data_IF_356784077002
#
_entry.id   IF_356784077002
#
_cell.length_a   1.000
_cell.length_b   1.000
_cell.length_c   1.000
_cell.angle_alpha   90.00
_cell.angle_beta   90.00
_cell.angle_gamma   90.00
#
_symmetry.space_group_name_H-M   'P 1'
#
loop_
_entity.id
_entity.type
_entity.pdbx_description
1 polymer ?
#
# COMPACT_ATOMS: atom_id res chain seq x y z
N UNK A 1 1.62 -16.16 -37.18
CA UNK A 1 1.13 -16.80 -35.96
C UNK A 1 1.28 -15.17 -35.15
N UNK A 2 0.86 -13.92 -34.90
CA UNK A 2 1.04 -13.17 -33.89
C UNK A 2 0.33 -13.27 -33.05
N UNK A 3 0.96 -13.75 -31.20
CA UNK A 3 -0.09 -13.68 -30.11
C UNK A 3 -0.17 -11.98 -30.08
N UNK A 4 -1.50 -11.71 -30.17
CA UNK A 4 -1.99 -10.35 -29.37
C UNK A 4 -1.64 -10.01 -28.23
N UNK A 5 -0.60 -9.23 -27.94
CA UNK A 5 -0.93 -8.49 -26.31
C UNK A 5 -2.07 -8.29 -25.57
N UNK A 6 -2.31 -8.89 -24.84
CA UNK A 6 -3.58 -8.84 -23.87
C UNK A 6 -3.35 -7.34 -23.09
N UNK A 7 -4.33 -6.38 -24.00
CA UNK A 7 -4.75 -5.28 -23.38
C UNK A 7 -4.82 -5.19 -21.94
N UNK A 8 -4.42 -4.59 -21.26
CA UNK A 8 -4.91 -4.87 -19.71
C UNK A 8 -6.18 -4.31 -19.80
N UNK A 9 -6.87 -5.48 -19.24
CA UNK A 9 -8.44 -5.72 -19.25
C UNK A 9 -9.15 -4.59 -18.57
N UNK A 10 -9.50 -3.42 -18.68
CA UNK A 10 -10.54 -3.02 -17.60
C UNK A 10 -11.79 -3.99 -17.40
N UNK A 11 -11.89 -4.16 -16.45
CA UNK A 11 -12.78 -5.73 -16.27
C UNK A 11 -14.21 -5.00 -15.86
N UNK A 12 -14.78 -5.10 -16.45
CA UNK A 12 -16.58 -4.58 -15.66
C UNK A 12 -17.45 -5.40 -15.20
N UNK A 13 -17.19 -5.20 -13.77
CA UNK A 13 -19.32 -5.69 -13.30
C UNK A 13 -18.62 -5.89 -11.76
N UNK A 14 -19.91 -5.43 -10.50
CA UNK A 14 -20.68 -4.52 -10.89
C UNK A 14 -20.17 -3.37 -9.63
N UNK A 15 -20.63 -1.90 -10.42
CA UNK A 15 -20.00 -1.00 -9.71
C UNK A 15 -19.23 0.44 -9.96
N UNK A 16 -19.21 1.59 -10.19
CA UNK A 16 -18.90 1.84 -11.12
C UNK A 16 -17.02 2.30 -10.00
N UNK A 17 -16.18 1.50 -10.71
CA UNK A 17 -14.79 1.82 -9.81
C UNK A 17 -13.83 1.95 -11.13
N UNK A 18 -12.69 2.54 -10.73
CA UNK A 18 -11.82 2.13 -12.10
C UNK A 18 -10.55 1.21 -11.21
N UNK A 19 -11.57 0.06 -11.55
CA UNK A 19 -10.73 -1.58 -11.09
C UNK A 19 -9.22 -1.19 -11.54
N UNK A 20 -8.19 -1.70 -10.73
CA UNK A 20 -7.03 -2.23 -11.51
C UNK A 20 -6.49 -3.38 -10.63
N UNK A 21 -5.93 -4.18 -11.50
CA UNK A 21 -5.45 -5.83 -11.11
C UNK A 21 -3.83 -6.05 -10.34
N UNK A 22 -3.87 -5.69 -9.36
CA UNK A 22 -2.34 -5.84 -8.71
C UNK A 22 -2.07 -7.46 -8.61
N UNK A 23 -0.79 -7.11 -9.21
CA UNK A 23 -0.24 -8.58 -9.27
C UNK A 23 0.71 -8.85 -7.81
N UNK A 24 1.47 -7.73 -7.62
CA UNK A 24 2.68 -7.94 -6.32
C UNK A 24 2.65 -6.25 -6.00
N UNK A 25 3.18 -6.50 -4.54
CA UNK A 25 3.76 -5.36 -3.82
C UNK A 25 5.01 -5.47 -2.88
N UNK A 26 6.07 -4.67 -3.39
CA UNK A 26 7.33 -4.98 -2.84
C UNK A 26 7.87 -3.65 -1.87
N UNK A 27 8.52 -3.74 -0.78
CA UNK A 27 9.36 -3.10 -0.68
C UNK A 27 10.79 -3.15 -1.04
N UNK A 28 11.35 -1.88 -0.93
CA UNK A 28 12.50 -1.49 -1.73
C UNK A 28 13.25 -2.76 -2.92
N UNK A 29 12.11 -2.93 -3.34
CA UNK A 29 12.49 -3.86 -4.85
C UNK A 29 12.20 -5.36 -3.75
N UNK A 30 11.74 -5.58 -2.99
CA UNK A 30 11.46 -7.29 -2.57
C UNK A 30 10.28 -7.21 -2.35
N UNK A 31 9.72 -7.97 -3.46
CA UNK A 31 8.02 -8.70 -3.36
C UNK A 31 7.74 -9.12 -2.15
N UNK A 32 6.64 -8.78 -1.39
CA UNK A 32 6.13 -9.34 -0.14
C UNK A 32 5.46 -11.04 -0.69
N UNK A 33 5.59 -11.36 0.06
CA UNK A 33 5.23 -12.97 0.19
C UNK A 33 4.09 -12.86 0.06
N UNK A 34 2.44 -12.07 -0.54
CA UNK A 34 1.49 -12.52 -0.41
C UNK A 34 0.73 -13.23 -1.46
N UNK A 35 -0.42 -13.70 -0.97
CA UNK A 35 -0.60 -14.48 -2.40
C UNK A 35 -1.50 -13.86 -3.62
N UNK A 36 -1.26 -14.09 -4.62
CA UNK A 36 -1.58 -13.00 -5.74
C UNK A 36 -3.32 -12.90 -6.02
N UNK A 37 -3.96 -14.06 -5.46
CA UNK A 37 -5.41 -14.07 -5.55
C UNK A 37 -5.62 -13.23 -4.43
N UNK A 38 -5.09 -12.64 -3.47
CA UNK A 38 -5.54 -11.31 -2.75
C UNK A 38 -5.86 -10.20 -3.17
N UNK A 39 -5.73 -9.49 -4.75
CA UNK A 39 -5.76 -8.75 -5.25
C UNK A 39 -6.64 -9.19 -6.14
N UNK A 40 -7.09 -10.30 -6.80
CA UNK A 40 -7.72 -10.53 -7.79
C UNK A 40 -9.46 -10.33 -7.74
N UNK A 41 -9.25 -9.55 -8.78
CA UNK A 41 -10.86 -9.01 -8.57
C UNK A 41 -12.04 -10.16 -8.93
N UNK A 42 -13.17 -9.75 -7.95
CA UNK A 42 -14.16 -10.49 -7.88
C UNK A 42 -15.54 -9.28 -7.36
N UNK A 43 -16.41 -10.17 -7.45
CA UNK A 43 -18.20 -9.15 -6.93
C UNK A 43 -17.64 -8.37 -5.76
N UNK A 44 -16.54 -8.77 -4.57
CA UNK A 44 -16.88 -8.54 -3.40
C UNK A 44 -15.23 -8.34 -2.81
N UNK A 45 -14.73 -8.40 -3.94
CA UNK A 45 -12.57 -8.16 -3.95
C UNK A 45 -11.89 -7.70 -4.72
N UNK A 46 -11.29 -6.90 -4.85
CA UNK A 46 -9.90 -5.79 -5.40
C UNK A 46 -9.54 -5.25 -5.19
N UNK A 47 -8.88 -4.09 -6.02
CA UNK A 47 -8.08 -3.08 -6.13
C UNK A 47 -8.96 -1.96 -7.00
N UNK A 48 -8.99 -0.81 -6.38
CA UNK A 48 -9.36 0.42 -7.28
C UNK A 48 -8.89 1.82 -7.18
N UNK A 49 -8.80 2.76 -7.95
CA UNK A 49 -8.36 3.97 -7.88
C UNK A 49 -9.31 4.76 -7.36
N UNK A 50 -9.18 5.47 -6.22
CA UNK A 50 -10.45 6.51 -5.41
C UNK A 50 -9.65 7.70 -5.28
N UNK A 51 -9.79 8.77 -6.15
CA UNK A 51 -9.13 10.09 -5.92
C UNK A 51 -9.72 11.06 -4.53
N UNK A 52 -11.25 10.20 -4.15
CA UNK A 52 -11.96 10.57 -2.99
C UNK A 52 -11.22 9.92 -1.55
N UNK A 53 -9.90 9.16 -2.04
CA UNK A 53 -9.81 8.64 -0.50
C UNK A 53 -8.75 8.77 0.07
N UNK A 54 -7.97 9.31 0.54
CA UNK A 54 -6.58 10.19 0.68
C UNK A 54 -5.52 8.96 1.11
N UNK A 55 -5.44 7.54 1.68
CA UNK A 55 -4.84 7.08 1.99
C UNK A 55 -4.71 5.74 1.02
N UNK A 56 -3.77 5.35 0.82
CA UNK A 56 -3.64 3.71 0.42
C UNK A 56 -4.47 2.74 1.21
N UNK A 57 -5.47 1.89 1.47
CA UNK A 57 -5.66 0.90 2.40
C UNK A 57 -5.75 -0.20 1.48
N UNK A 58 -4.99 -1.08 2.08
CA UNK A 58 -4.89 -2.13 2.18
C UNK A 58 -6.09 -3.13 2.61
N UNK A 59 -6.25 -4.40 1.88
CA UNK A 59 -7.10 -5.40 2.81
C UNK A 59 -6.15 -6.45 3.26
N UNK A 60 -6.63 -6.97 4.70
CA UNK A 60 -6.29 -7.10 5.47
C UNK A 60 -5.10 -8.41 5.11
N UNK A 61 -5.36 -9.10 4.35
CA UNK A 61 -4.37 -10.11 4.30
C UNK A 61 -3.55 -9.63 3.13
N UNK A 62 -3.31 -8.45 2.85
CA UNK A 62 -2.09 -7.76 1.97
C UNK A 62 -1.73 -7.06 3.31
N UNK A 63 -2.33 -6.25 4.09
CA UNK A 63 -1.65 -4.97 5.11
C UNK A 63 -0.94 -5.82 6.20
N UNK A 64 -1.45 -6.90 6.41
CA UNK A 64 -0.50 -7.76 7.57
C UNK A 64 0.77 -8.17 7.02
N UNK A 65 1.00 -8.38 6.44
CA UNK A 65 2.89 -9.05 5.87
C UNK A 65 3.32 -7.47 5.51
N UNK A 66 2.48 -6.28 4.81
CA UNK A 66 2.81 -5.37 4.27
C UNK A 66 3.35 -4.82 5.76
N UNK A 67 2.52 -4.58 6.66
CA UNK A 67 3.12 -3.81 8.61
C UNK A 67 4.04 -3.74 8.61
N UNK A 68 4.24 -5.74 9.43
CA UNK A 68 5.17 -6.75 9.43
C UNK A 68 6.73 -6.34 8.49
N UNK A 69 6.74 -6.68 7.60
CA UNK A 69 7.64 -5.97 6.36
C UNK A 69 8.38 -4.68 7.01
N UNK A 70 7.53 -3.43 6.73
CA UNK A 70 7.50 -2.10 7.18
C UNK A 70 8.40 -2.11 8.65
N UNK A 71 7.91 -2.70 9.83
CA UNK A 71 8.51 -2.90 11.21
C UNK A 71 9.81 -3.26 11.04
N UNK A 72 10.03 -4.25 10.65
CA UNK A 72 11.45 -4.74 10.04
C UNK A 72 12.47 -4.27 9.39
N UNK A 73 11.78 -3.66 8.26
CA UNK A 73 12.80 -2.52 7.32
C UNK A 73 13.61 -1.19 7.84
N UNK A 74 12.00 -0.79 8.78
CA UNK A 74 12.33 0.42 9.89
C UNK A 74 12.68 -0.13 11.58
N UNK A 75 13.44 -1.05 11.87
CA UNK A 75 13.51 -1.54 12.68
C UNK A 75 15.00 -0.89 13.15
N UNK A 76 15.64 -0.11 13.02
CA UNK A 76 16.67 0.55 13.28
C UNK A 76 16.11 2.32 13.72
N UNK A 77 14.81 2.75 13.60
CA UNK A 77 14.29 3.61 14.23
C UNK A 77 13.51 3.68 15.22
N UNK A 78 13.18 4.72 15.94
CA UNK A 78 12.48 4.71 17.29
C UNK A 78 10.82 4.71 16.98
N UNK A 79 10.48 3.27 17.36
CA UNK A 79 8.77 3.20 16.62
C UNK A 79 8.06 4.12 17.88
N UNK A 80 6.89 4.82 17.59
CA UNK A 80 5.67 5.19 18.19
C UNK A 80 4.64 4.76 18.89
N UNK A 81 4.30 3.91 19.92
CA UNK A 81 3.41 2.85 19.97
C UNK A 81 2.14 3.38 20.10
N UNK A 82 0.64 3.28 20.50
CA UNK A 82 -0.47 3.64 21.07
C UNK A 82 -1.21 4.41 19.95
N UNK A 83 -0.89 4.52 18.78
CA UNK A 83 -1.58 5.48 17.84
C UNK A 83 -2.04 4.28 16.92
N UNK A 84 -3.20 4.52 16.40
CA UNK A 84 -4.21 4.28 15.53
C UNK A 84 -3.42 3.81 14.22
N UNK A 85 -2.84 2.38 13.72
CA UNK A 85 -2.06 2.08 12.53
C UNK A 85 -0.46 1.59 13.11
N UNK A 86 -0.08 2.42 14.36
CA UNK A 86 1.56 1.78 14.50
C UNK A 86 2.38 1.44 14.19
N UNK A 87 2.69 2.20 12.80
CA UNK A 87 3.58 2.51 11.70
C UNK A 87 3.96 4.52 11.98
N UNK A 88 4.17 4.77 12.79
CA UNK A 88 4.63 5.66 13.11
C UNK A 88 6.43 5.74 14.23
N UNK A 89 6.94 6.63 13.80
CA UNK A 89 8.59 6.83 14.12
C UNK A 89 8.79 8.15 14.82
N UNK A 90 9.27 8.85 15.52
CA UNK A 90 9.95 10.35 15.96
C UNK A 90 10.85 10.82 14.36
N UNK A 91 10.44 12.17 14.21
CA UNK A 91 10.94 12.66 13.41
C UNK A 91 12.07 13.08 13.75
N UNK A 92 12.73 13.31 15.30
CA UNK A 92 13.79 13.44 15.42
C UNK A 92 15.04 12.36 15.06
N UNK A 93 14.68 11.09 15.19
CA UNK A 93 15.34 9.61 14.62
C UNK A 93 15.45 9.33 12.83
N UNK A 94 14.60 9.75 12.61
CA UNK A 94 14.08 9.50 11.12
C UNK A 94 14.39 10.55 10.05
N UNK A 95 14.23 10.17 9.04
CA UNK A 95 14.26 11.37 7.82
C UNK A 95 13.69 10.67 6.40
N UNK A 96 13.28 11.17 5.47
CA UNK A 96 12.57 10.73 4.54
C UNK A 96 12.90 9.99 3.87
N UNK A 97 14.70 9.62 3.81
CA UNK A 97 15.16 8.80 3.19
C UNK A 97 15.30 7.58 3.66
N UNK A 98 15.46 7.19 5.24
CA UNK A 98 15.19 6.33 5.07
C UNK A 98 13.79 5.33 5.50
N UNK A 99 13.02 6.24 4.81
CA UNK A 99 11.78 5.14 4.32
C UNK A 99 11.69 4.54 3.00
N UNK A 100 11.55 3.33 3.08
CA UNK A 100 11.70 2.52 2.34
C UNK A 100 10.85 3.19 0.76
N UNK A 101 11.39 2.86 -0.40
CA UNK A 101 10.12 2.50 -1.75
C UNK A 101 9.42 1.28 -1.85
N UNK A 102 8.01 2.09 -1.57
CA UNK A 102 7.32 0.84 -1.79
C UNK A 102 6.39 1.04 -3.39
N UNK A 103 6.33 -0.41 -3.75
CA UNK A 103 6.00 -0.63 -5.03
C UNK A 103 4.74 -1.15 -5.22
N UNK A 104 3.57 -0.94 -6.45
CA UNK A 104 2.94 -1.65 -6.57
C UNK A 104 2.70 -2.33 -8.33
N UNK A 105 2.58 -3.49 -8.36
CA UNK A 105 3.07 -4.08 -9.84
C UNK A 105 1.81 -4.00 -9.99
N UNK A 106 1.14 -3.89 -11.81
CA UNK A 106 0.06 -3.88 -11.92
C UNK A 106 0.37 -4.91 -13.48
N UNK A 107 -1.30 -5.20 -13.81
CA UNK A 107 -0.74 -6.13 -14.36
C UNK A 107 -0.66 -5.51 -15.90
N UNK A 108 0.57 -6.59 -16.83
CA UNK A 108 0.98 -5.44 -18.07
C UNK A 108 2.24 -5.62 -17.65
N UNK A 109 2.84 -5.33 -16.11
CA UNK A 109 4.33 -5.14 -15.42
C UNK A 109 4.32 -3.92 -15.45
N UNK A 110 3.20 -2.92 -15.59
CA UNK A 110 3.14 -1.56 -15.00
C UNK A 110 3.40 -1.74 -13.17
N UNK A 111 4.64 -0.57 -13.11
CA UNK A 111 4.82 -0.41 -11.52
C UNK A 111 4.63 1.08 -11.46
N UNK A 112 3.62 1.39 -10.27
CA UNK A 112 3.90 2.59 -9.61
C UNK A 112 4.83 2.35 -8.28
N UNK A 113 5.70 3.70 -8.14
CA UNK A 113 6.84 3.66 -7.24
C UNK A 113 6.08 4.88 -6.26
N UNK A 114 6.02 4.51 -4.99
CA UNK A 114 6.02 5.25 -3.86
C UNK A 114 7.26 5.72 -3.39
N UNK A 115 7.51 6.90 -3.11
CA UNK A 115 8.64 7.71 -2.14
C UNK A 115 8.14 7.66 -0.89
N UNK A 116 8.92 8.00 0.08
CA UNK A 116 8.47 8.52 1.35
C UNK A 116 7.41 10.11 1.23
N UNK A 117 7.60 10.58 0.23
CA UNK A 117 7.04 12.00 0.28
C UNK A 117 5.54 11.36 -0.55
N UNK A 118 5.07 10.49 -1.06
CA UNK A 118 3.55 9.93 -1.77
C UNK A 118 2.92 9.43 -0.28
N UNK A 119 3.56 8.72 0.58
CA UNK A 119 2.94 8.11 1.77
C UNK A 119 2.95 8.39 3.66
N UNK A 120 4.39 9.63 3.26
CA UNK A 120 4.15 9.47 4.94
C UNK A 120 3.15 10.54 5.13
N UNK A 121 2.92 10.40 6.41
CA UNK A 121 2.13 11.91 7.16
C UNK A 121 2.91 11.97 8.19
N UNK A 122 2.82 13.57 8.27
CA UNK A 122 3.37 14.12 9.31
C UNK A 122 2.41 14.45 11.08
N UNK A 123 2.60 14.15 11.90
CA UNK A 123 1.80 14.51 12.75
C UNK A 123 2.44 14.65 14.75
N UNK A 124 2.05 14.48 15.17
CA UNK A 124 2.19 14.98 16.87
C UNK A 124 1.97 13.76 17.45
N UNK A 125 2.84 13.04 18.32
CA UNK A 125 2.56 12.47 19.66
C UNK A 125 2.29 12.90 20.87
N UNK A 126 1.51 13.67 21.14
CA UNK A 126 1.55 14.69 22.75
C UNK A 126 2.35 15.95 21.97
N UNK A 127 3.87 16.12 22.78
CA UNK A 127 4.76 16.53 22.26
C UNK A 127 5.87 16.10 21.34
N UNK A 128 5.80 15.17 20.94
CA UNK A 128 6.74 14.59 19.93
C UNK A 128 6.70 14.48 18.48
N UNK A 129 7.19 15.19 17.71
CA UNK A 129 6.92 15.00 16.33
C UNK A 129 7.21 13.70 15.66
N UNK A 130 6.42 13.23 14.87
CA UNK A 130 5.98 11.89 14.04
C UNK A 130 5.70 11.85 12.66
N UNK A 131 6.37 10.95 12.14
CA UNK A 131 6.02 10.74 10.67
C UNK A 131 5.62 9.05 10.90
N UNK A 132 4.64 9.01 10.26
CA UNK A 132 3.66 7.80 9.95
C UNK A 132 3.45 7.37 8.56
N UNK A 133 3.42 5.86 8.36
CA UNK A 133 2.74 5.29 6.95
C UNK A 133 1.60 5.76 7.18
N UNK A 134 1.24 6.22 5.57
CA UNK A 134 -0.09 6.15 5.28
C UNK A 134 -0.86 5.59 4.47
N UNK A 135 -0.50 4.29 4.77
CA UNK A 135 -0.76 2.85 3.58
C UNK A 135 -1.70 2.20 5.04
N UNK A 136 -3.54 2.10 5.14
CA UNK A 136 -3.87 1.94 6.35
C UNK A 136 -4.01 -0.08 5.61
N UNK A 137 -4.57 -0.54 6.95
CA UNK A 137 -5.48 -1.39 6.70
C UNK A 137 -7.18 -0.97 6.53
N UNK A 138 -7.90 -1.61 5.38
CA UNK A 138 -9.48 -0.98 5.00
C UNK A 138 -10.14 -1.18 6.04
N UNK A 139 -11.27 -0.82 6.20
CA UNK A 139 -12.38 -0.91 6.65
C UNK A 139 -13.38 -1.60 6.05
N UNK A 140 -13.53 -1.74 5.09
CA UNK A 140 -14.37 -1.99 3.57
C UNK A 140 -14.00 -3.52 3.34
N UNK A 141 -14.78 -4.08 3.67
CA UNK A 141 -14.24 -5.57 3.29
C UNK A 141 -14.12 -5.83 2.08
N UNK A 142 -13.12 -6.75 1.68
CA UNK A 142 -12.21 -7.09 -0.01
C UNK A 142 -11.69 -6.37 -0.59
N UNK A 143 -11.89 -4.87 -0.41
CA UNK A 143 -11.34 -3.82 -1.15
C UNK A 143 -10.01 -3.52 -1.06
N UNK A 144 -9.01 -3.26 -1.65
CA UNK A 144 -7.50 -2.74 -1.36
C UNK A 144 -8.15 -1.10 -2.42
N UNK A 145 -7.94 -0.13 -1.92
CA UNK A 145 -8.06 1.45 -2.53
C UNK A 145 -6.96 2.04 -2.61
N UNK A 146 -6.56 2.28 -3.81
CA UNK A 146 -5.32 3.35 -4.07
C UNK A 146 -5.80 4.90 -4.15
N UNK A 147 -5.58 5.59 -3.20
CA UNK A 147 -5.88 7.03 -2.83
C UNK A 147 -4.96 8.04 -4.14
#
# INVERSE_FOLDING_TARGET
MGKRKGLGVINSSPLFHYNVDVESLAINGRVLSIDPEVFKSSRYRGAIFDSGSTFVSLIDEAYIPFAHSIKTALSHLVPVTGLEGDLCYESSTSKAEDFPIISFEFAGKAIMHLRAEDYLVEGMAGLIPIRCIGIRKTVIRGATIIG
#
